data_IF_796351135943
#
_entry.id   IF_796351135943
#
_cell.length_a   1.000
_cell.length_b   1.000
_cell.length_c   1.000
_cell.angle_alpha   90.00
_cell.angle_beta   90.00
_cell.angle_gamma   90.00
#
_symmetry.space_group_name_H-M   'P 1'
#
loop_
_entity.id
_entity.type
_entity.pdbx_description
1 polymer ?
#
# COMPACT_ATOMS: atom_id res chain seq x y z
N UNK A 1 -10.09 -11.80 -28.77
CA UNK A 1 -10.33 -10.57 -29.51
C UNK A 1 -9.45 -9.62 -29.63
N UNK A 2 -8.79 -9.49 -30.88
CA UNK A 2 -7.60 -8.32 -30.96
C UNK A 2 -8.33 -6.97 -31.82
N UNK A 3 -8.32 -5.64 -31.56
CA UNK A 3 -8.94 -4.98 -31.96
C UNK A 3 -8.63 -3.55 -31.87
N UNK A 4 -9.01 -2.53 -32.50
CA UNK A 4 -8.67 -0.80 -31.68
C UNK A 4 -9.34 -0.34 -30.84
N UNK A 5 -9.42 -0.82 -29.14
CA UNK A 5 -10.12 -0.46 -28.34
C UNK A 5 -11.57 0.82 -28.62
N UNK A 6 -10.48 1.91 -29.35
CA UNK A 6 -12.08 3.34 -29.68
C UNK A 6 -12.83 2.09 -30.39
N UNK A 7 -12.62 1.63 -31.49
CA UNK A 7 -13.61 1.02 -32.43
C UNK A 7 -14.41 0.39 -31.91
N UNK A 8 -13.76 -0.24 -30.67
CA UNK A 8 -14.15 -1.60 -30.25
C UNK A 8 -15.78 -1.35 -29.07
N UNK A 9 -15.01 0.06 -28.63
CA UNK A 9 -16.03 0.33 -27.66
C UNK A 9 -17.45 1.36 -28.26
N UNK A 10 -16.88 2.34 -29.44
CA UNK A 10 -17.94 2.26 -30.32
C UNK A 10 -19.02 1.66 -30.61
N UNK A 11 -18.20 0.13 -31.44
CA UNK A 11 -19.33 -1.17 -31.99
C UNK A 11 -19.96 -1.34 -31.06
N UNK A 12 -19.56 -1.35 -29.35
CA UNK A 12 -20.66 -1.94 -28.29
C UNK A 12 -21.78 -0.83 -27.73
N UNK A 13 -21.19 0.50 -27.79
CA UNK A 13 -22.15 1.31 -27.54
C UNK A 13 -23.22 1.49 -28.68
N UNK A 14 -22.98 1.43 -29.76
CA UNK A 14 -24.24 0.97 -30.93
C UNK A 14 -24.85 0.05 -30.73
N UNK A 15 -24.35 -1.46 -29.94
CA UNK A 15 -25.14 -2.26 -30.14
C UNK A 15 -25.99 -2.66 -28.78
N UNK A 16 -25.49 -1.70 -27.68
CA UNK A 16 -25.91 -1.43 -26.80
C UNK A 16 -27.40 -0.66 -26.93
N UNK A 17 -27.43 0.58 -27.39
CA UNK A 17 -28.27 1.70 -28.20
C UNK A 17 -29.25 0.78 -28.96
N UNK A 18 -28.87 -0.28 -30.20
CA UNK A 18 -30.05 -1.12 -30.92
C UNK A 18 -30.55 -1.46 -30.08
N UNK A 19 -30.01 -2.46 -28.88
CA UNK A 19 -30.97 -3.26 -27.91
C UNK A 19 -31.48 -2.77 -27.17
N UNK A 20 -31.36 -1.42 -27.04
CA UNK A 20 -32.21 -0.74 -25.88
C UNK A 20 -32.04 -0.91 -24.47
N UNK A 21 -30.57 -1.75 -24.10
CA UNK A 21 -30.48 -2.06 -23.27
C UNK A 21 -30.14 -0.73 -22.03
N UNK A 22 -31.11 -0.41 -21.31
CA UNK A 22 -31.11 0.21 -20.07
C UNK A 22 -30.71 -0.39 -18.94
N UNK A 23 -29.41 -0.25 -18.34
CA UNK A 23 -29.37 -0.63 -16.96
C UNK A 23 -28.90 0.66 -15.75
N UNK A 24 -29.05 1.00 -15.13
CA UNK A 24 -28.52 1.62 -13.82
C UNK A 24 -27.01 1.41 -13.87
N UNK A 25 -26.39 2.47 -14.06
CA UNK A 25 -25.06 2.83 -13.76
C UNK A 25 -25.10 2.28 -12.54
N UNK A 26 -23.43 2.67 -12.08
CA UNK A 26 -23.41 2.34 -10.37
C UNK A 26 -22.87 4.03 -9.94
N UNK A 27 -23.26 5.09 -10.62
CA UNK A 27 -23.37 6.38 -10.53
C UNK A 27 -24.35 6.70 -9.65
N UNK A 28 -25.13 6.19 -9.01
CA UNK A 28 -26.42 6.92 -8.42
C UNK A 28 -26.12 7.61 -6.86
N UNK A 29 -27.17 8.41 -7.20
CA UNK A 29 -27.14 9.52 -5.69
C UNK A 29 -26.39 8.25 -4.47
N UNK A 30 -27.49 7.22 -3.87
CA UNK A 30 -26.73 6.18 -2.94
C UNK A 30 -25.10 5.80 -2.96
N UNK A 31 -24.63 5.37 -4.24
CA UNK A 31 -23.18 5.77 -4.51
C UNK A 31 -22.45 6.48 -3.99
N UNK A 32 -22.91 8.04 -4.65
CA UNK A 32 -22.19 9.02 -4.40
C UNK A 32 -22.11 9.23 -2.45
N UNK A 33 -23.50 9.09 -1.79
CA UNK A 33 -23.99 9.54 -0.27
C UNK A 33 -22.42 8.58 0.13
N UNK A 34 -22.24 6.96 -0.45
CA UNK A 34 -21.35 6.13 0.01
C UNK A 34 -20.05 6.83 0.30
N UNK A 35 -19.60 7.61 -1.20
CA UNK A 35 -18.56 7.92 -1.48
C UNK A 35 -18.25 9.23 -0.55
N UNK A 36 -19.16 9.83 -0.37
CA UNK A 36 -19.31 11.11 0.52
C UNK A 36 -19.16 10.62 2.19
N UNK A 37 -19.70 9.34 2.29
CA UNK A 37 -19.76 9.24 4.24
C UNK A 37 -18.34 9.62 4.90
N UNK A 38 -18.58 10.38 6.10
CA UNK A 38 -17.68 10.37 6.62
C UNK A 38 -16.80 9.13 6.90
N UNK A 39 -15.07 9.78 7.41
CA UNK A 39 -14.53 8.71 7.31
C UNK A 39 -14.50 7.31 8.55
N UNK A 40 -14.31 6.47 8.06
CA UNK A 40 -14.37 4.82 9.16
C UNK A 40 -13.68 5.62 10.43
N UNK A 41 -14.62 5.68 11.58
CA UNK A 41 -13.05 5.47 12.87
C UNK A 41 -13.06 4.33 13.80
N UNK A 42 -12.15 3.94 13.64
CA UNK A 42 -11.13 3.29 13.49
C UNK A 42 -11.23 3.11 15.31
N UNK A 43 -10.94 1.83 16.15
CA UNK A 43 -10.40 1.77 17.44
C UNK A 43 -9.17 1.19 16.94
N UNK A 44 -8.19 1.91 17.78
CA UNK A 44 -6.96 1.64 17.63
C UNK A 44 -6.44 0.54 18.09
N UNK A 45 -5.63 -0.04 17.76
CA UNK A 45 -4.07 -0.74 18.30
C UNK A 45 -3.68 -0.63 19.30
N UNK A 46 -3.31 -1.11 20.26
CA UNK A 46 -2.27 -1.04 21.67
C UNK A 46 -1.05 -1.42 21.38
N UNK A 47 -0.73 -2.27 20.25
CA UNK A 47 0.42 -3.46 19.97
C UNK A 47 1.53 -2.53 18.65
N UNK A 48 1.22 -1.38 18.15
CA UNK A 48 1.74 -0.44 17.03
C UNK A 48 0.72 0.36 16.81
N UNK A 49 1.48 1.33 15.26
CA UNK A 49 0.67 2.09 14.57
C UNK A 49 -0.42 1.43 13.78
N UNK A 50 -1.05 2.38 13.78
CA UNK A 50 -2.85 1.91 13.25
C UNK A 50 -2.03 1.63 11.69
N UNK A 51 -2.56 0.60 11.04
CA UNK A 51 -1.99 0.36 9.69
C UNK A 51 -3.31 1.15 8.68
N UNK A 52 -4.34 1.65 8.92
CA UNK A 52 -5.65 1.99 8.47
C UNK A 52 -4.89 3.63 8.15
N UNK A 53 -4.94 3.82 9.41
CA UNK A 53 -4.55 5.65 9.74
C UNK A 53 -3.39 5.94 9.20
N UNK A 54 -2.22 5.07 9.19
CA UNK A 54 -0.90 5.26 8.44
C UNK A 54 -1.51 5.59 6.94
N UNK A 55 -2.10 4.21 6.47
CA UNK A 55 -2.42 4.46 5.05
C UNK A 55 -3.59 5.63 4.19
N UNK A 56 -4.22 6.48 5.82
CA UNK A 56 -5.08 7.50 5.34
C UNK A 56 -3.97 8.79 5.00
N UNK A 57 -3.05 8.81 6.23
CA UNK A 57 -1.55 9.64 6.34
C UNK A 57 -0.46 9.89 5.34
N UNK A 58 -0.58 8.61 4.39
CA UNK A 58 0.20 8.69 3.48
C UNK A 58 -0.17 9.81 2.46
N UNK A 59 -1.87 9.94 1.85
CA UNK A 59 -2.31 10.22 1.37
C UNK A 59 -2.10 12.01 1.28
N UNK A 60 -1.51 12.42 2.62
CA UNK A 60 -1.05 13.92 2.27
C UNK A 60 0.28 14.02 2.84
N UNK A 61 1.07 13.06 2.63
CA UNK A 61 2.62 13.39 2.71
C UNK A 61 2.76 12.69 0.96
N UNK A 62 2.46 12.34 0.05
CA UNK A 62 2.62 12.01 -1.35
C UNK A 62 2.60 13.06 -2.29
N UNK A 63 3.51 13.53 -3.16
CA UNK A 63 3.68 14.80 -4.11
C UNK A 63 2.69 13.98 -5.54
N UNK A 64 2.29 15.39 -5.96
CA UNK A 64 1.12 15.25 -7.23
C UNK A 64 1.84 14.35 -8.41
N UNK A 65 2.99 14.39 -8.34
CA UNK A 65 3.73 14.08 -9.99
C UNK A 65 4.70 12.35 -9.07
N UNK A 66 4.52 12.19 -7.87
CA UNK A 66 5.12 10.88 -7.05
C UNK A 66 5.27 9.51 -8.20
N UNK A 67 6.55 8.84 -8.45
CA UNK A 67 6.31 7.61 -8.50
C UNK A 67 6.13 6.68 -7.02
N UNK A 68 5.13 5.82 -6.60
CA UNK A 68 5.07 5.17 -5.89
C UNK A 68 5.21 3.68 -6.48
N UNK A 69 5.98 2.95 -5.55
CA UNK A 69 6.55 1.88 -6.05
C UNK A 69 5.76 0.67 -4.66
N UNK A 70 4.46 0.09 -5.10
CA UNK A 70 4.37 -0.87 -4.00
C UNK A 70 4.33 -2.81 -4.06
N UNK A 71 5.38 -2.80 -2.78
CA UNK A 71 5.43 -4.74 -2.92
C UNK A 71 4.16 -5.24 -2.69
N UNK A 72 3.87 -6.90 -2.91
CA UNK A 72 3.05 -7.26 -2.50
C UNK A 72 3.43 -8.38 -0.78
N UNK A 73 2.29 -7.72 -0.10
CA UNK A 73 2.31 -8.90 1.03
C UNK A 73 1.32 -7.98 1.63
N UNK A 74 0.98 -8.78 3.21
CA UNK A 74 -0.92 -8.51 3.54
C UNK A 74 -0.45 -7.06 4.20
N UNK A 75 0.49 -6.18 3.91
CA UNK A 75 0.14 -4.50 4.06
C UNK A 75 -0.37 -3.75 3.08
N UNK A 76 -0.21 -4.13 1.97
CA UNK A 76 -1.00 -3.24 0.58
C UNK A 76 -2.05 -3.72 0.72
N UNK A 77 -2.97 -4.10 1.02
CA UNK A 77 -4.06 -3.96 1.48
C UNK A 77 -4.77 -2.70 1.93
N UNK A 78 -4.17 -2.54 3.06
CA UNK A 78 -4.10 -0.64 3.38
C UNK A 78 -3.90 0.59 2.74
N UNK A 79 -3.03 0.08 1.89
CA UNK A 79 -2.64 1.80 1.17
C UNK A 79 -3.65 1.38 0.28
N UNK A 80 -3.78 0.32 -0.13
CA UNK A 80 -5.52 0.33 -1.37
C UNK A 80 -6.31 0.53 -1.13
N UNK A 81 -6.66 0.30 0.35
CA UNK A 81 -8.31 0.71 0.47
C UNK A 81 -8.27 2.13 1.35
N UNK A 82 -6.89 3.02 1.77
CA UNK A 82 -7.48 4.06 2.62
C UNK A 82 -6.02 5.28 1.89
N UNK A 83 -5.55 4.89 1.33
CA UNK A 83 -5.26 5.98 0.35
C UNK A 83 -5.36 6.76 -1.01
N UNK A 84 -6.08 8.09 -1.03
CA UNK A 84 -6.37 8.58 -2.05
C UNK A 84 -4.79 9.18 -2.48
N UNK A 85 -4.69 8.29 -3.73
CA UNK A 85 -3.42 8.83 -4.69
C UNK A 85 -3.64 10.22 -5.56
N UNK A 86 -2.47 11.65 -5.79
CA UNK A 86 -2.71 12.36 -6.67
C UNK A 86 -3.19 11.97 -7.59
N UNK A 87 -3.95 12.68 -8.14
CA UNK A 87 -3.97 12.40 -9.87
C UNK A 87 -2.87 12.50 -10.82
N UNK A 88 -1.78 13.09 -10.52
CA UNK A 88 -0.24 12.57 -11.23
C UNK A 88 0.79 12.07 -10.61
N UNK A 89 0.22 10.81 -9.61
CA UNK A 89 1.03 9.51 -9.65
C UNK A 89 1.14 8.71 -10.48
N UNK A 90 2.35 8.31 -10.32
CA UNK A 90 2.48 7.08 -11.66
C UNK A 90 2.85 5.30 -10.38
N UNK A 91 2.30 4.99 -10.61
CA UNK A 91 1.74 3.51 -9.43
C UNK A 91 2.65 2.40 -10.20
N UNK A 92 3.70 2.21 -9.38
CA UNK A 92 4.40 0.25 -9.84
C UNK A 92 3.75 -0.71 -8.30
N UNK A 93 3.22 -1.61 -9.40
CA UNK A 93 2.92 -2.67 -8.00
C UNK A 93 3.24 -3.72 -8.28
N UNK A 94 4.25 -4.61 -7.51
CA UNK A 94 4.46 -5.55 -7.86
C UNK A 94 4.07 -6.65 -7.55
N UNK A 95 2.79 -7.31 -8.32
CA UNK A 95 1.89 -7.89 -7.75
C UNK A 95 1.66 -9.28 -8.89
N UNK A 96 2.54 -8.91 -10.21
CA UNK A 96 2.77 -9.88 -11.25
C UNK A 96 3.43 -11.13 -10.22
N UNK A 97 3.25 -12.42 -10.42
CA UNK A 97 3.84 -13.68 -10.12
C UNK A 97 3.27 -13.98 -8.26
N UNK A 98 2.91 -12.34 -7.66
CA UNK A 98 2.91 -12.42 -6.07
C UNK A 98 4.27 -12.04 -5.30
N UNK A 99 5.39 -12.06 -6.31
CA UNK A 99 6.78 -12.11 -5.51
C UNK A 99 6.89 -11.15 -4.21
N UNK A 100 7.52 -11.67 -3.16
CA UNK A 100 7.84 -10.57 -1.89
C UNK A 100 9.12 -10.32 -2.06
N UNK A 101 9.41 -8.89 -1.68
CA UNK A 101 10.58 -8.52 -2.09
C UNK A 101 11.10 -8.00 -3.35
N UNK A 102 10.16 -7.32 -4.02
CA UNK A 102 10.09 -6.31 -5.31
C UNK A 102 9.74 -5.55 -5.71
N UNK A 103 9.35 -4.52 -4.85
CA UNK A 103 9.18 -2.69 -4.52
C UNK A 103 10.45 -2.79 -4.58
N UNK A 104 11.72 -2.48 -3.74
CA UNK A 104 12.93 -2.12 -3.62
C UNK A 104 13.77 -2.19 -4.85
N UNK A 105 14.08 -3.18 -5.69
CA UNK A 105 14.24 -3.32 -6.81
C UNK A 105 13.55 -3.00 -8.41
N UNK A 106 12.35 -2.70 -8.33
CA UNK A 106 11.38 -2.31 -9.03
C UNK A 106 11.82 -0.54 -8.87
N UNK A 107 11.52 -0.18 -7.46
CA UNK A 107 12.25 1.50 -7.57
C UNK A 107 13.02 1.91 -7.85
N UNK A 108 14.41 1.23 -7.70
CA UNK A 108 15.44 1.34 -8.26
C UNK A 108 15.27 1.63 -9.97
N UNK A 109 15.03 0.29 -10.36
CA UNK A 109 14.50 0.65 -11.94
C UNK A 109 13.38 2.00 -12.63
N UNK A 110 12.03 2.11 -11.54
CA UNK A 110 11.42 3.16 -11.27
C UNK A 110 12.22 4.44 -11.83
N UNK A 111 13.15 4.66 -10.76
CA UNK A 111 14.22 5.99 -11.06
C UNK A 111 14.40 6.45 -11.75
N UNK A 112 15.27 5.07 -12.72
CA UNK A 112 15.89 5.32 -13.79
C UNK A 112 15.19 6.01 -15.19
N UNK A 113 14.18 5.16 -14.86
CA UNK A 113 12.92 5.73 -15.91
C UNK A 113 12.27 7.35 -15.55
N UNK A 114 12.27 7.52 -14.55
CA UNK A 114 11.20 8.92 -14.26
C UNK A 114 12.45 9.81 -13.47
N UNK A 115 13.98 10.43 -13.46
CA UNK A 115 15.28 10.64 -12.58
C UNK A 115 14.77 11.92 -12.17
N UNK A 116 13.59 12.75 -12.70
CA UNK A 116 12.76 14.05 -11.96
C UNK A 116 11.96 13.75 -11.00
N UNK A 117 11.24 12.70 -10.71
CA UNK A 117 10.38 12.66 -10.59
C UNK A 117 10.51 12.67 -8.76
N UNK A 118 9.64 12.54 -7.72
CA UNK A 118 10.36 11.86 -6.51
C UNK A 118 9.70 10.33 -6.72
N UNK A 119 10.38 9.70 -5.93
CA UNK A 119 10.41 8.26 -5.65
C UNK A 119 9.65 7.85 -4.12
N UNK A 120 8.72 7.12 -4.01
CA UNK A 120 8.13 6.30 -2.67
C UNK A 120 8.11 5.05 -2.71
N UNK A 121 8.61 4.23 -2.07
CA UNK A 121 7.96 2.93 -2.04
C UNK A 121 7.83 2.45 -0.82
N UNK A 122 7.31 1.56 -0.97
CA UNK A 122 6.21 0.78 -0.14
C UNK A 122 7.09 -0.99 0.19
N UNK A 123 6.94 -1.22 1.69
CA UNK A 123 7.34 -2.93 1.75
C UNK A 123 6.79 -3.54 3.08
N UNK A 124 6.93 -4.59 2.91
CA UNK A 124 7.10 -5.26 4.46
C UNK A 124 8.47 -5.21 4.68
N UNK A 125 8.81 -5.57 6.21
CA UNK A 125 9.89 -5.69 6.81
C UNK A 125 10.70 -7.53 6.52
N UNK A 126 9.88 -8.63 6.54
CA UNK A 126 10.26 -9.59 5.71
C UNK A 126 10.56 -9.25 4.13
N UNK A 127 9.89 -8.48 3.55
CA UNK A 127 10.08 -8.24 2.01
C UNK A 127 11.59 -7.77 1.91
N UNK A 128 11.68 -6.66 2.53
CA UNK A 128 12.79 -5.93 2.27
C UNK A 128 14.23 -6.30 2.72
N UNK A 129 14.04 -7.56 2.99
CA UNK A 129 14.97 -8.27 3.84
C UNK A 129 15.72 -9.34 2.62
N UNK A 130 14.96 -9.57 1.94
CA UNK A 130 15.17 -10.30 1.02
C UNK A 130 15.74 -9.20 -0.05
N UNK A 131 15.82 -8.28 -0.24
CA UNK A 131 16.81 -7.39 -1.01
C UNK A 131 17.57 -6.47 -0.15
N UNK A 132 18.10 -6.54 0.84
CA UNK A 132 18.61 -5.63 1.70
C UNK A 132 19.90 -4.72 1.01
N UNK A 133 20.39 -5.60 0.55
CA UNK A 133 21.76 -5.32 0.00
C UNK A 133 21.82 -4.02 -1.00
N UNK A 134 20.28 -4.13 -2.09
CA UNK A 134 19.91 -3.28 -2.88
C UNK A 134 19.82 -1.62 -1.92
N UNK A 135 19.91 -1.81 -0.90
CA UNK A 135 19.87 -0.08 -0.35
C UNK A 135 21.44 0.28 -1.11
N UNK A 136 22.38 -0.57 -1.09
CA UNK A 136 23.81 -0.17 -1.59
C UNK A 136 23.56 -0.06 -2.95
N UNK A 137 23.02 -0.33 -3.85
CA UNK A 137 22.64 0.45 -5.02
C UNK A 137 22.13 1.37 -5.16
N UNK A 138 21.26 1.79 -3.96
CA UNK A 138 20.07 2.84 -4.24
C UNK A 138 21.46 4.12 -3.80
N UNK A 139 22.07 3.87 -2.85
CA UNK A 139 23.47 5.07 -1.99
C UNK A 139 25.06 5.06 -3.38
N UNK A 140 24.86 4.54 -3.84
CA UNK A 140 26.02 4.12 -5.08
C UNK A 140 25.56 5.05 -5.86
N UNK A 141 24.75 5.07 -6.58
CA UNK A 141 23.58 5.78 -7.43
C UNK A 141 23.10 7.09 -7.00
N UNK A 142 23.05 7.07 -5.72
CA UNK A 142 22.56 8.59 -5.93
C UNK A 142 21.12 8.64 -5.68
N UNK A 143 20.44 8.14 -6.10
CA UNK A 143 18.96 7.53 -5.80
C UNK A 143 18.01 8.16 -4.95
N UNK A 144 17.49 9.25 -5.16
CA UNK A 144 16.64 9.75 -4.31
C UNK A 144 15.36 9.01 -4.11
N UNK A 145 15.09 8.10 -2.95
CA UNK A 145 14.11 7.42 -2.74
C UNK A 145 13.73 7.30 -0.99
N UNK A 146 12.59 7.30 -0.96
CA UNK A 146 11.78 7.07 0.46
C UNK A 146 11.32 5.93 0.41
N UNK A 147 11.89 5.40 1.67
CA UNK A 147 11.52 3.79 1.90
C UNK A 147 10.53 3.37 3.05
N UNK A 148 9.55 3.44 2.74
CA UNK A 148 8.46 3.47 3.98
C UNK A 148 8.36 1.56 4.40
N UNK A 149 8.57 0.73 5.49
CA UNK A 149 9.07 -0.34 6.00
C UNK A 149 7.66 -0.52 6.73
N UNK A 150 6.61 -0.88 6.39
CA UNK A 150 5.38 -1.50 6.98
C UNK A 150 6.19 -2.85 8.11
N UNK A 151 6.40 -2.47 9.18
CA UNK A 151 7.07 -3.15 9.87
C UNK A 151 6.23 -3.89 11.16
N UNK A 152 5.52 -5.05 10.41
CA UNK A 152 5.11 -5.84 11.62
C UNK A 152 5.72 -7.09 12.43
N UNK A 153 6.59 -7.17 12.25
CA UNK A 153 7.93 -8.11 12.42
C UNK A 153 7.10 -9.51 12.67
N UNK A 154 6.94 -9.75 11.28
CA UNK A 154 6.69 -10.87 10.40
C UNK A 154 6.32 -10.92 9.08
N UNK A 155 6.12 -12.65 8.51
CA UNK A 155 5.07 -12.38 7.44
C UNK A 155 3.84 -12.54 7.98
N UNK A 156 3.17 -11.45 8.07
CA UNK A 156 1.94 -10.77 8.85
C UNK A 156 0.49 -11.74 7.89
N UNK A 157 0.83 -12.08 6.16
CA UNK A 157 -0.41 -12.79 6.09
C UNK A 157 0.04 -14.36 6.41
N UNK A 158 0.62 -14.97 6.80
CA UNK A 158 1.43 -16.24 7.60
C UNK A 158 0.98 -16.26 8.30
N UNK A 159 1.32 -15.55 9.57
CA UNK A 159 0.59 -15.24 11.51
C UNK A 159 -0.66 -15.42 10.96
N UNK A 160 -1.34 -14.66 10.52
CA UNK A 160 -3.07 -14.50 10.56
C UNK A 160 -3.03 -16.03 10.10
N UNK A 161 -2.97 -16.61 9.38
CA UNK A 161 -3.25 -17.94 8.08
C UNK A 161 -2.97 -19.24 9.34
N UNK A 162 -1.85 -18.87 10.11
CA UNK A 162 -0.97 -20.12 11.33
C UNK A 162 -2.10 -19.79 12.41
N UNK A 163 -2.58 -18.52 12.93
CA UNK A 163 -3.59 -18.57 13.84
C UNK A 163 -5.36 -18.70 13.58
N UNK A 164 -5.12 -19.01 12.27
CA UNK A 164 -6.45 -19.20 11.94
C UNK A 164 -6.99 -20.50 12.30
N UNK A 165 -5.80 -20.99 11.67
CA UNK A 165 -5.83 -23.18 11.70
C UNK A 165 -5.43 -23.88 12.71
N UNK A 166 -4.95 -22.41 14.03
CA UNK A 166 -4.48 -23.06 15.51
C UNK A 166 -3.02 -23.49 15.43
N UNK A 167 -2.50 -23.37 14.72
CA UNK A 167 -0.74 -23.40 14.15
C UNK A 167 -0.05 -22.36 15.50
N UNK A 168 1.19 -22.71 15.66
CA UNK A 168 1.95 -21.70 16.20
C UNK A 168 2.18 -20.55 15.28
N UNK A 169 2.10 -19.47 15.22
CA UNK A 169 2.46 -18.25 14.41
C UNK A 169 4.05 -17.43 15.17
N UNK A 170 4.61 -18.08 15.75
CA UNK A 170 6.14 -18.14 15.86
C UNK A 170 7.16 -18.44 14.36
N UNK A 171 6.60 -19.17 14.27
CA UNK A 171 7.59 -19.58 12.44
C UNK A 171 7.68 -18.83 11.73
N UNK A 172 6.30 -17.63 11.69
CA UNK A 172 6.44 -16.20 10.99
C UNK A 172 6.52 -15.09 11.54
N UNK A 173 7.13 -15.59 12.33
CA UNK A 173 7.35 -13.93 13.56
C UNK A 173 8.99 -13.63 13.99
N UNK A 174 8.97 -12.78 13.93
CA UNK A 174 10.74 -12.55 14.94
C UNK A 174 11.05 -11.31 15.60
N UNK A 175 11.80 -10.98 16.19
CA UNK A 175 12.52 -9.83 16.64
C UNK A 175 12.39 -8.85 15.55
N UNK A 176 11.90 -7.30 15.76
CA UNK A 176 12.43 -6.49 14.47
C UNK A 176 13.23 -5.82 14.63
N UNK A 177 14.21 -6.08 13.12
CA UNK A 177 15.29 -4.75 13.31
C UNK A 177 15.07 -3.65 12.97
N UNK A 178 15.74 -2.83 13.22
CA UNK A 178 15.97 -1.05 13.62
C UNK A 178 16.23 -1.06 12.19
N UNK A 179 15.10 -0.92 11.20
CA UNK A 179 15.45 0.07 9.56
C UNK A 179 15.85 1.00 9.49
N UNK A 180 15.66 2.04 10.91
CA UNK A 180 16.25 3.42 10.56
C UNK A 180 18.19 3.31 10.62
N UNK A 181 18.12 2.43 11.17
CA UNK A 181 20.08 2.05 11.57
C UNK A 181 20.07 1.62 10.46
N UNK A 182 19.68 1.09 9.99
CA UNK A 182 20.42 0.18 8.84
C UNK A 182 20.29 1.12 7.74
N UNK A 183 19.19 1.90 7.05
CA UNK A 183 19.03 3.31 6.29
C UNK A 183 20.81 3.80 6.61
N UNK A 184 20.86 4.06 7.71
CA UNK A 184 21.92 4.14 8.05
C UNK A 184 23.42 4.17 8.00
N UNK A 185 23.34 2.73 8.04
CA UNK A 185 24.77 2.09 7.82
C UNK A 185 24.82 1.97 6.36
N UNK A 186 24.03 2.04 5.81
CA UNK A 186 24.08 2.19 4.06
C UNK A 186 24.27 3.54 3.54
N UNK A 187 24.50 4.41 4.08
CA UNK A 187 25.15 5.79 3.79
C UNK A 187 23.93 6.49 3.65
N UNK A 188 22.38 6.35 3.68
CA UNK A 188 21.77 7.00 3.79
C UNK A 188 20.97 7.44 5.01
N UNK A 189 19.62 8.07 5.29
CA UNK A 189 19.18 8.24 6.48
C UNK A 189 18.18 7.63 6.94
N UNK A 190 17.12 8.00 8.13
CA UNK A 190 16.02 6.81 8.60
C UNK A 190 15.86 7.46 10.22
N UNK A 191 14.48 7.28 9.73
CA UNK A 191 13.83 7.36 11.67
C UNK A 191 12.60 6.17 11.97
N UNK A 192 12.62 5.90 12.96
CA UNK A 192 11.34 5.71 13.54
C UNK A 192 10.29 6.31 13.67
N UNK A 193 9.11 5.84 12.65
CA UNK A 193 7.98 6.64 13.17
C UNK A 193 7.52 6.72 14.32
N UNK A 194 7.21 7.90 15.08
CA UNK A 194 6.15 8.03 16.58
C UNK A 194 5.01 7.76 16.70
N UNK A 195 4.19 8.12 15.35
CA UNK A 195 2.78 8.26 15.44
C UNK A 195 2.49 8.36 13.65
N UNK A 196 0.88 7.95 13.95
CA UNK A 196 0.61 7.63 11.97
C UNK A 196 0.69 9.49 11.29
N UNK A 197 0.33 10.35 12.49
CA UNK A 197 0.50 11.43 11.33
C UNK A 197 1.69 12.15 11.80
N UNK A 198 2.77 11.70 11.72
CA UNK A 198 4.07 12.14 11.53
C UNK A 198 4.54 11.46 10.10
N UNK A 199 3.68 10.95 9.75
CA UNK A 199 4.10 10.34 7.90
C UNK A 199 4.59 11.32 7.37
N UNK A 200 3.33 11.70 6.94
CA UNK A 200 3.20 12.59 5.61
C UNK A 200 4.30 13.84 6.20
N UNK A 201 4.75 14.57 6.93
CA UNK A 201 5.95 15.87 7.14
C UNK A 201 7.11 14.88 6.53
N UNK A 202 7.55 13.37 7.32
CA UNK A 202 8.20 12.54 7.73
C UNK A 202 8.56 12.45 5.97
N UNK A 203 7.74 11.90 5.28
CA UNK A 203 7.92 11.74 4.07
C UNK A 203 8.53 13.05 3.01
N UNK A 204 8.02 14.34 3.27
CA UNK A 204 8.89 15.26 2.30
C UNK A 204 9.91 15.95 3.29
N UNK A 205 10.11 15.54 4.14
CA UNK A 205 11.96 15.39 4.79
C UNK A 205 12.36 14.80 4.25
N UNK A 206 12.25 13.26 4.21
CA UNK A 206 12.81 12.37 3.28
C UNK A 206 13.00 12.97 2.04
N UNK A 207 12.40 13.47 1.03
CA UNK A 207 12.31 13.51 -0.70
C UNK A 207 13.25 15.13 -0.14
N UNK A 208 12.95 15.71 0.68
CA UNK A 208 14.00 17.06 0.76
C UNK A 208 15.48 16.52 0.66
N UNK A 209 15.69 15.35 1.59
CA UNK A 209 17.03 15.32 1.97
C UNK A 209 17.64 14.62 0.64
N UNK A 210 17.08 14.09 -0.18
CA UNK A 210 17.32 13.71 -0.67
C UNK A 210 18.65 12.52 -1.04
N UNK A 211 18.54 11.10 -1.95
CA UNK A 211 19.15 10.10 -1.63
C UNK A 211 18.45 8.51 -0.75
N UNK A 212 18.82 7.89 -0.34
CA UNK A 212 17.96 6.58 0.73
C UNK A 212 17.68 7.59 1.41
N UNK A 213 16.34 7.14 1.94
CA UNK A 213 15.63 7.85 3.83
C UNK A 213 14.54 6.92 3.80
N UNK A 214 15.23 6.16 5.03
CA UNK A 214 14.07 4.68 5.64
C UNK A 214 13.16 5.39 6.56
N UNK A 215 11.69 5.17 6.45
CA UNK A 215 11.08 5.29 7.29
C UNK A 215 10.38 3.83 8.01
N UNK A 216 10.82 3.48 9.06
CA UNK A 216 10.72 2.61 10.02
C UNK A 216 9.03 2.61 10.84
N UNK A 217 7.83 1.66 9.98
CA UNK A 217 6.35 2.24 10.22
C UNK A 217 6.00 0.97 11.40
N UNK A 218 6.64 0.92 12.59
CA UNK A 218 6.10 -0.55 13.02
C UNK A 218 4.51 -0.63 13.48
N UNK A 219 4.14 -1.44 12.42
CA UNK A 219 2.54 -1.52 12.75
C UNK A 219 1.87 -2.48 13.80
N UNK A 220 0.98 -2.31 13.77
CA UNK A 220 0.40 -3.43 14.55
C UNK A 220 0.58 -4.59 14.26
N UNK A 221 0.73 -5.78 14.68
CA UNK A 221 0.88 -7.18 14.09
C UNK A 221 -0.44 -7.79 14.20
N UNK A 222 -1.38 -7.45 14.85
CA UNK A 222 -2.78 -8.07 15.14
C UNK A 222 -3.55 -7.12 14.37
N UNK A 223 -3.85 -6.14 13.43
CA UNK A 223 -4.72 -5.58 12.73
C UNK A 223 -4.50 -6.48 11.46
N UNK A 224 -5.69 -6.96 11.09
CA UNK A 224 -6.23 -7.39 9.63
C UNK A 224 -6.78 -6.73 8.67
N UNK A 225 -6.46 -6.85 7.49
CA UNK A 225 -7.43 -6.38 6.53
C UNK A 225 -8.28 -6.51 6.54
N UNK A 226 -9.94 -5.89 5.78
CA UNK A 226 -11.12 -6.22 5.84
C UNK A 226 -11.12 -7.17 4.86
N UNK A 227 -10.85 -6.56 3.73
CA UNK A 227 -10.39 -7.70 2.06
C UNK A 227 -9.63 -9.11 2.29
N UNK A 228 -8.48 -9.05 3.52
CA UNK A 228 -7.84 -10.28 3.32
C UNK A 228 -8.60 -10.69 4.31
N UNK A 229 -9.34 -10.49 5.60
CA UNK A 229 -10.25 -11.52 6.16
C UNK A 229 -11.90 -12.00 5.76
N UNK A 230 -11.91 -11.25 4.72
CA UNK A 230 -13.00 -11.78 3.88
C UNK A 230 -12.50 -12.71 2.95
N UNK A 231 -11.31 -12.95 2.18
CA UNK A 231 -11.06 -14.08 1.23
C UNK A 231 -10.54 -14.72 1.89
N UNK A 232 -9.92 -14.87 3.16
CA UNK A 232 -8.78 -16.03 3.70
C UNK A 232 -9.55 -16.38 4.47
N UNK A 233 -10.77 -15.56 5.32
CA UNK A 233 -11.39 -16.40 6.17
C UNK A 233 -12.80 -16.37 6.57
N UNK A 234 -13.78 -16.35 5.20
CA UNK A 234 -15.06 -15.63 5.35
C UNK A 234 -15.63 -14.39 6.53
N UNK A 235 -14.80 -13.73 6.83
CA UNK A 235 -15.57 -12.50 7.68
C UNK A 235 -16.03 -11.34 6.90
N UNK A 236 -17.30 -11.33 7.96
CA UNK A 236 -17.85 -9.72 7.31
C UNK A 236 -17.05 -8.67 7.46
N UNK A 237 -17.47 -7.84 6.54
CA UNK A 237 -16.97 -6.36 6.27
C UNK A 237 -16.82 -5.86 7.14
N UNK A 238 -15.79 -5.47 8.16
CA UNK A 238 -16.23 -4.71 9.46
C UNK A 238 -16.00 -3.03 9.24
N UNK A 239 -15.76 -2.68 7.70
CA UNK A 239 -15.87 -1.32 7.48
C UNK A 239 -17.34 -0.82 7.37
N UNK A 240 -17.84 0.28 8.57
CA UNK A 240 -18.86 0.66 8.36
C UNK A 240 -19.68 1.07 6.98
N UNK A 241 -19.08 1.90 5.98
CA UNK A 241 -19.63 2.53 4.72
C UNK A 241 -19.62 0.96 3.98
N UNK A 242 -19.27 -0.12 3.83
CA UNK A 242 -19.05 -1.09 3.15
C UNK A 242 -20.27 -1.74 4.01
N UNK A 243 -20.87 -1.79 5.39
CA UNK A 243 -22.49 -2.55 5.26
C UNK A 243 -23.72 -2.02 4.91
N UNK A 244 -23.79 -1.07 4.18
CA UNK A 244 -25.00 -0.74 3.75
C UNK A 244 -25.13 -1.15 2.17
N UNK A 245 -24.07 -1.92 1.55
CA UNK A 245 -24.31 -2.00 0.08
C UNK A 245 -24.81 -3.70 0.18
N UNK A 246 -24.73 -3.98 1.31
CA UNK A 246 -24.98 -5.59 1.98
C UNK A 246 -26.33 -5.87 2.19
N UNK A 247 -27.41 -4.91 2.52
CA UNK A 247 -27.95 -5.03 3.42
C UNK A 247 -29.48 -4.50 2.47
N UNK A 248 -29.02 -4.07 0.99
CA UNK A 248 -30.26 -3.96 0.03
C UNK A 248 -30.32 -4.88 -0.93
N UNK A 249 -31.03 -5.86 -0.58
CA UNK A 249 -31.45 -7.36 -1.49
C UNK A 249 -32.57 -8.12 -1.08
#
# INVERSE_FOLDING_TARGET
>A
MCGDAKKTAAALSRLLEARKVQKEGFRTAATRDILNAPDAVFTKPTDGLDPRLLATNLSQGLPKDVVLTIGAAHYFSFPAMYTALPEGALVHFSHHFGAVGQALPLSIGASVGHPTRPHVAMEGDGSVMMNLQELYTVTRHKIQLVLIIWNDAGYGAEVHKLKAKGFNPALAQWQSADFAAIGKAFGGDGVRLASEADLAPTIERGIKAGGLFIIDARVSPTEMSDPYGKIHFGRENRAPHLRRLTKGG
#
